data_IF_495939707061
#
_entry.id   IF_495939707061
#
_cell.length_a   1.000
_cell.length_b   1.000
_cell.length_c   1.000
_cell.angle_alpha   90.00
_cell.angle_beta   90.00
_cell.angle_gamma   90.00
#
_symmetry.space_group_name_H-M   'P 1'
#
loop_
_entity.id
_entity.type
_entity.pdbx_description
1 polymer ?
#
# COMPACT_ATOMS: atom_id res chain seq x y z
N UNK A 1 17.74 -6.52 15.44
CA UNK A 1 17.34 -5.42 15.29
C UNK A 1 17.08 -5.15 13.54
N UNK A 2 17.55 -5.66 12.24
CA UNK A 2 17.79 -6.03 11.68
C UNK A 2 16.21 -5.96 10.61
N UNK A 3 15.45 -7.19 11.61
CA UNK A 3 14.61 -8.12 10.76
C UNK A 3 12.90 -6.95 11.27
N UNK A 4 13.39 -6.02 12.31
CA UNK A 4 11.97 -4.97 12.21
C UNK A 4 12.18 -3.85 11.16
N UNK A 5 13.35 -3.57 10.29
CA UNK A 5 13.74 -2.49 9.40
C UNK A 5 12.82 -2.31 8.93
N UNK A 6 12.25 -3.65 8.05
CA UNK A 6 11.34 -4.33 6.89
C UNK A 6 9.98 -4.04 7.18
N UNK A 7 9.71 -3.63 8.56
CA UNK A 7 7.93 -3.65 8.58
C UNK A 7 7.61 -2.18 8.53
N UNK A 8 6.47 -2.33 8.05
CA UNK A 8 5.64 -0.81 7.70
C UNK A 8 5.73 -0.14 8.80
N UNK A 9 6.00 1.34 9.06
CA UNK A 9 5.43 2.07 10.58
C UNK A 9 4.23 2.06 10.81
N UNK A 10 3.87 2.05 11.84
CA UNK A 10 1.98 1.58 12.56
C UNK A 10 2.38 2.48 13.27
N UNK A 11 1.20 3.68 13.35
CA UNK A 11 0.92 4.70 14.64
C UNK A 11 0.04 4.09 15.41
N UNK A 12 -0.30 3.27 16.88
CA UNK A 12 -1.01 2.45 17.41
C UNK A 12 -1.75 1.26 16.70
N UNK A 13 -2.69 1.50 15.93
CA UNK A 13 -3.47 0.23 14.87
C UNK A 13 -3.58 0.71 13.15
N UNK A 14 -2.78 2.12 12.82
CA UNK A 14 -3.24 2.62 11.84
C UNK A 14 -1.70 2.67 11.18
N UNK A 15 -2.03 2.41 9.73
CA UNK A 15 -0.35 2.90 8.71
C UNK A 15 -0.03 4.35 8.93
N UNK A 16 1.04 4.25 8.78
CA UNK A 16 1.51 5.68 9.66
C UNK A 16 0.91 6.94 8.13
N UNK A 17 1.13 6.15 7.29
CA UNK A 17 0.49 6.54 5.67
C UNK A 17 -0.93 7.07 5.68
N UNK A 18 -2.12 6.48 6.60
CA UNK A 18 -3.29 6.56 7.24
C UNK A 18 -3.26 7.82 7.62
N UNK A 19 -2.66 8.12 8.47
CA UNK A 19 -2.29 9.83 8.75
C UNK A 19 -2.47 10.86 8.25
N UNK A 20 -1.99 11.20 7.45
CA UNK A 20 -1.64 11.90 6.14
C UNK A 20 -2.66 12.46 6.20
N UNK A 21 -3.75 12.07 5.00
CA UNK A 21 -5.20 12.27 4.79
C UNK A 21 -6.16 12.76 5.89
N UNK A 22 -5.94 12.23 7.47
CA UNK A 22 -6.46 12.72 8.75
C UNK A 22 -5.74 13.78 9.15
N UNK A 23 -4.39 14.23 8.93
CA UNK A 23 -4.13 15.72 8.97
C UNK A 23 -4.55 16.57 8.20
N UNK A 24 -4.94 16.27 7.23
CA UNK A 24 -5.08 17.09 5.76
C UNK A 24 -6.55 17.87 6.31
N UNK A 25 -7.45 16.90 6.88
CA UNK A 25 -9.12 17.01 7.66
C UNK A 25 -8.68 17.97 9.08
N UNK A 26 -8.00 17.82 9.40
CA UNK A 26 -7.55 18.52 10.80
C UNK A 26 -7.13 20.01 10.30
N UNK A 27 -6.14 19.76 9.51
CA UNK A 27 -5.95 21.31 9.03
C UNK A 27 -7.04 21.94 8.07
N UNK A 28 -7.11 21.69 7.36
CA UNK A 28 -8.49 22.31 6.69
C UNK A 28 -9.35 21.77 6.39
N UNK A 29 -10.21 21.84 7.59
CA UNK A 29 -11.77 21.43 7.79
C UNK A 29 -12.66 21.91 6.75
N UNK A 30 -13.05 21.40 5.71
CA UNK A 30 -14.12 21.17 4.94
C UNK A 30 -14.66 19.33 5.11
N UNK A 31 -15.87 19.76 4.46
CA UNK A 31 -16.38 18.18 3.85
C UNK A 31 -16.18 17.39 2.63
N UNK A 32 -15.63 18.24 2.04
CA UNK A 32 -14.32 17.68 0.76
C UNK A 32 -13.22 17.00 1.32
N UNK A 33 -12.31 17.53 2.62
CA UNK A 33 -11.59 17.47 2.81
C UNK A 33 -11.46 16.05 4.29
N UNK A 34 -12.37 15.71 4.68
CA UNK A 34 -13.98 14.72 5.63
C UNK A 34 -13.48 13.48 4.79
N UNK A 35 -14.42 13.43 3.53
CA UNK A 35 -14.84 12.36 2.58
C UNK A 35 -13.22 12.10 2.00
N UNK A 36 -12.22 12.45 1.77
CA UNK A 36 -10.70 12.30 1.45
C UNK A 36 -10.07 12.15 2.57
N UNK A 37 -10.38 12.49 3.95
CA UNK A 37 -9.68 11.44 4.61
C UNK A 37 -10.46 10.15 5.31
N UNK A 38 -11.69 9.87 5.09
CA UNK A 38 -12.28 8.91 5.23
C UNK A 38 -11.98 7.62 4.01
N UNK A 39 -12.35 8.32 3.08
CA UNK A 39 -11.71 7.22 1.68
C UNK A 39 -10.01 6.66 1.95
N UNK A 40 -9.19 7.71 2.76
CA UNK A 40 -8.05 7.50 2.30
C UNK A 40 -7.59 6.33 3.33
N UNK A 41 -8.38 6.91 4.94
CA UNK A 41 -8.33 5.83 5.93
C UNK A 41 -8.27 4.66 5.88
N UNK A 42 -9.02 4.45 4.76
CA UNK A 42 -10.10 2.77 4.73
C UNK A 42 -9.25 2.23 3.63
N UNK A 43 -8.50 3.13 2.81
CA UNK A 43 -8.00 2.32 1.72
C UNK A 43 -6.52 1.57 2.55
N UNK A 44 -5.98 2.43 3.44
CA UNK A 44 -4.71 2.30 3.65
C UNK A 44 -5.23 1.09 4.83
N UNK A 45 -6.07 1.15 5.24
CA UNK A 45 -6.96 0.46 6.36
C UNK A 45 -6.90 -0.99 6.47
N UNK A 46 -7.64 -1.13 4.69
CA UNK A 46 -8.05 -2.09 4.00
C UNK A 46 -6.91 -2.86 3.65
N UNK A 47 -5.82 -2.06 3.21
CA UNK A 47 -4.48 -2.63 2.81
C UNK A 47 -3.42 -3.78 3.96
N UNK A 48 -3.24 -2.59 4.84
CA UNK A 48 -3.01 -3.08 6.27
C UNK A 48 -3.91 -4.11 7.06
N UNK A 49 -4.66 -4.55 6.85
CA UNK A 49 -5.40 -5.77 7.54
C UNK A 49 -5.46 -6.55 6.09
N UNK A 50 -4.90 -6.15 5.30
CA UNK A 50 -4.59 -7.38 4.00
C UNK A 50 -3.81 -8.13 4.50
N UNK A 51 -2.62 -7.51 5.50
CA UNK A 51 -1.22 -7.76 5.80
C UNK A 51 0.41 -7.53 4.64
N UNK A 52 -0.46 -6.04 3.57
CA UNK A 52 0.07 -5.88 2.36
C UNK A 52 0.87 -4.85 2.85
N UNK A 53 2.19 -4.57 2.46
CA UNK A 53 2.94 -3.64 2.26
C UNK A 53 2.35 -2.27 0.84
N UNK A 54 2.45 -1.13 1.39
CA UNK A 54 2.28 -0.82 -0.47
C UNK A 54 3.05 -1.19 -1.63
N UNK A 55 4.25 -1.48 -1.33
CA UNK A 55 5.01 -1.66 -3.02
C UNK A 55 4.34 -3.30 -3.56
N UNK A 56 3.94 -4.03 -2.18
CA UNK A 56 3.26 -5.10 -2.29
C UNK A 56 2.01 -5.20 -3.14
N UNK A 57 1.14 -4.41 -2.31
CA UNK A 57 -0.42 -3.70 -3.29
C UNK A 57 -0.10 -3.20 -4.51
N UNK A 58 0.75 -2.61 -4.84
CA UNK A 58 0.73 -1.74 -6.23
C UNK A 58 1.35 -3.14 -7.34
N UNK A 59 2.17 -4.07 -7.14
CA UNK A 59 2.69 -5.11 -7.72
C UNK A 59 1.10 -5.86 -7.28
N UNK A 60 0.23 -6.42 -6.61
CA UNK A 60 -0.65 -6.87 -6.78
C UNK A 60 -1.81 -6.53 -7.87
N UNK A 61 -2.04 -5.10 -7.36
CA UNK A 61 -3.13 -4.05 -8.77
C UNK A 61 -2.16 -4.44 -10.39
N UNK A 62 -1.03 -3.87 -10.12
CA UNK A 62 -0.47 -4.36 -11.40
C UNK A 62 -0.85 -5.64 -11.96
N UNK A 63 -0.62 -6.71 -11.16
CA UNK A 63 -0.68 -8.32 -11.95
C UNK A 63 -2.47 -8.23 -12.22
N UNK A 64 -3.27 -7.87 -11.52
CA UNK A 64 -4.48 -7.54 -11.79
C UNK A 64 -5.03 -6.92 -12.87
N UNK A 65 -4.37 -5.56 -13.27
CA UNK A 65 -4.59 -5.00 -14.16
C UNK A 65 -3.83 -5.74 -15.55
N UNK A 66 -3.11 -6.37 -15.74
CA UNK A 66 -2.21 -7.24 -16.42
C UNK A 66 -3.08 -8.18 -17.24
N UNK A 67 -3.69 -9.13 -15.92
CA UNK A 67 -4.64 -10.11 -16.05
C UNK A 67 -4.27 -11.26 -15.95
N UNK A 68 -4.82 -12.29 -16.42
CA UNK A 68 -4.05 -14.06 -16.16
C UNK A 68 -2.92 -14.47 -17.18
N UNK A 69 -3.15 -14.05 -18.57
CA UNK A 69 -2.00 -14.22 -19.74
C UNK A 69 -0.98 -13.37 -19.52
N UNK A 70 0.64 -14.21 -19.24
CA UNK A 70 1.73 -13.23 -19.35
C UNK A 70 2.76 -14.01 -20.36
N UNK A 71 2.70 -12.90 -20.78
CA UNK A 71 4.32 -13.25 -21.52
C UNK A 71 5.41 -13.88 -20.82
N UNK A 72 5.69 -14.92 -20.83
CA UNK A 72 6.90 -16.04 -20.05
C UNK A 72 8.15 -15.47 -20.19
N UNK A 73 8.63 -14.94 -19.29
CA UNK A 73 10.06 -14.70 -19.26
C UNK A 73 11.15 -15.46 -20.17
N UNK A 74 11.75 -14.91 -21.83
CA UNK A 74 12.84 -15.88 -21.94
C UNK A 74 13.82 -16.26 -21.45
N UNK A 75 14.31 -17.44 -21.46
CA UNK A 75 15.23 -18.25 -20.42
C UNK A 75 16.60 -17.57 -20.03
N UNK A 76 16.85 -16.56 -21.60
CA UNK A 76 18.04 -15.77 -21.53
C UNK A 76 18.16 -14.53 -20.27
N UNK A 77 16.90 -14.41 -20.06
CA UNK A 77 16.46 -13.31 -18.57
C UNK A 77 16.14 -13.88 -17.75
N UNK A 78 15.91 -14.99 -17.22
CA UNK A 78 15.59 -15.44 -16.02
C UNK A 78 16.50 -15.62 -15.41
N UNK A 79 16.28 -15.01 -13.65
CA UNK A 79 17.44 -14.75 -12.88
C UNK A 79 17.54 -16.10 -12.34
N UNK A 80 18.55 -16.79 -12.71
CA UNK A 80 18.39 -18.13 -12.03
C UNK A 80 19.74 -17.85 -10.18
N UNK A 81 18.06 -17.74 -9.73
CA UNK A 81 18.99 -17.83 -7.83
C UNK A 81 19.68 -19.43 -7.83
N UNK A 82 21.07 -18.97 -7.52
CA UNK A 82 21.81 -20.02 -7.41
C UNK A 82 22.01 -19.98 -5.76
#
# INVERSE_FOLDING_TARGET
>A
MWRNTGQPVRVLMLDARACFPLLAACVYWSWTTLYIALAGITFFGAISFAGLTLPAMFRLGRRWLVGRTRTAVPVWNRRRHA
#
